data_IF_543863436109
#
_entry.id   IF_543863436109
#
_cell.length_a   1.000
_cell.length_b   1.000
_cell.length_c   1.000
_cell.angle_alpha   90.00
_cell.angle_beta   90.00
_cell.angle_gamma   90.00
#
_symmetry.space_group_name_H-M   'P 1'
#
loop_
_entity.id
_entity.type
_entity.pdbx_description
1 polymer ?
#
# COMPACT_ATOMS: atom_id res chain seq x y z
N UNK A 1 13.22 11.03 -6.84
CA UNK A 1 12.44 10.38 -6.14
C UNK A 1 11.55 11.37 -6.44
N UNK A 2 9.97 10.95 -7.03
CA UNK A 2 8.90 11.49 -7.71
C UNK A 2 8.16 12.55 -7.19
N UNK A 3 7.82 13.73 -8.00
CA UNK A 3 7.33 15.25 -6.93
C UNK A 3 5.91 14.80 -6.55
N UNK A 4 5.15 13.92 -6.98
CA UNK A 4 3.70 12.49 -6.83
C UNK A 4 3.49 12.33 -5.33
N UNK A 5 4.75 11.70 -4.68
CA UNK A 5 4.89 10.93 -3.36
C UNK A 5 3.36 11.99 -2.55
N UNK A 6 3.11 11.38 -2.05
CA UNK A 6 2.06 11.66 -0.86
C UNK A 6 1.87 10.96 0.29
N UNK A 7 2.51 11.58 1.76
CA UNK A 7 2.47 10.98 2.70
C UNK A 7 1.20 10.63 3.17
N UNK A 8 1.37 9.47 3.96
CA UNK A 8 -0.07 8.70 4.02
C UNK A 8 0.10 8.87 5.16
N UNK A 9 0.73 7.80 6.21
CA UNK A 9 1.16 7.80 7.16
C UNK A 9 2.55 6.89 7.64
N UNK A 10 2.80 6.61 8.90
CA UNK A 10 4.04 5.92 9.44
C UNK A 10 3.62 4.72 10.37
N UNK A 11 3.74 3.36 10.50
CA UNK A 11 2.91 2.23 10.93
C UNK A 11 4.54 1.51 11.25
N UNK A 12 4.48 1.09 12.52
CA UNK A 12 5.24 0.18 12.74
C UNK A 12 5.35 -1.59 12.77
N UNK A 13 6.04 -1.70 11.77
CA UNK A 13 5.83 -3.31 11.66
C UNK A 13 5.80 -4.16 12.75
N UNK A 14 4.29 -4.85 13.10
CA UNK A 14 4.34 -6.12 13.55
C UNK A 14 4.45 -7.42 14.19
N UNK A 15 4.90 -7.76 15.27
CA UNK A 15 5.90 -9.15 15.51
C UNK A 15 5.20 -10.23 14.68
N UNK A 16 4.03 -9.90 13.63
CA UNK A 16 3.80 -10.92 12.82
C UNK A 16 4.24 -10.42 11.81
N UNK A 17 4.63 -9.61 11.40
CA UNK A 17 4.72 -9.39 10.27
C UNK A 17 3.78 -8.47 9.54
N UNK A 18 2.97 -7.78 10.15
CA UNK A 18 1.79 -7.15 9.45
C UNK A 18 1.98 -5.39 9.28
N UNK A 19 1.56 -4.60 8.89
CA UNK A 19 1.49 -3.22 8.54
C UNK A 19 -0.30 -2.94 8.57
N UNK A 20 -0.85 -1.97 9.39
CA UNK A 20 -2.06 -1.35 9.08
C UNK A 20 -1.71 -0.58 7.88
N UNK A 21 -2.66 -0.20 7.18
CA UNK A 21 -3.14 0.31 6.03
C UNK A 21 -4.01 1.69 6.61
N UNK A 22 -3.53 2.94 6.47
CA UNK A 22 -4.41 4.31 6.86
C UNK A 22 -5.62 4.18 5.86
N UNK A 23 -6.45 4.53 6.25
CA UNK A 23 -7.94 4.92 5.85
C UNK A 23 -8.03 5.56 4.54
N UNK A 24 -7.51 6.16 4.29
CA UNK A 24 -7.41 7.64 3.11
C UNK A 24 -7.16 6.22 1.89
N UNK A 25 -6.45 5.06 1.85
CA UNK A 25 -6.30 4.32 0.84
C UNK A 25 -7.78 3.80 0.25
N UNK A 26 -8.66 3.67 0.85
CA UNK A 26 -10.14 3.12 0.72
C UNK A 26 -10.61 4.21 -0.42
N UNK A 27 -10.38 5.29 -0.04
CA UNK A 27 -10.55 6.80 -1.37
C UNK A 27 -10.09 6.68 -2.34
N UNK A 28 -8.86 6.92 -1.90
CA UNK A 28 -7.54 7.35 -2.93
C UNK A 28 -7.11 6.56 -4.14
N UNK A 29 -7.71 4.90 -3.77
CA UNK A 29 -7.26 3.77 -4.54
C UNK A 29 -8.60 2.80 -4.79
N UNK A 30 -10.11 3.78 -4.27
CA UNK A 30 -11.09 2.85 -4.46
C UNK A 30 -11.25 1.96 -4.35
N UNK A 31 -10.54 1.22 -2.92
CA UNK A 31 -10.84 0.09 -2.57
C UNK A 31 -11.83 -0.39 -1.51
N UNK A 32 -11.98 -2.07 -1.51
CA UNK A 32 -13.29 -2.14 -0.37
C UNK A 32 -12.52 -3.22 0.52
N UNK A 33 -12.99 -3.31 1.42
CA UNK A 33 -12.53 -4.16 2.85
C UNK A 33 -13.16 -5.50 2.34
N UNK A 34 -12.54 -6.24 2.80
CA UNK A 34 -12.24 -7.79 2.54
C UNK A 34 -12.58 -8.04 1.15
N UNK A 35 -12.54 -7.59 -0.20
CA UNK A 35 -12.93 -7.76 -1.11
C UNK A 35 -11.61 -7.41 -2.15
N UNK A 36 -11.31 -6.08 -2.14
CA UNK A 36 -9.99 -5.57 -3.23
C UNK A 36 -8.75 -6.12 -2.61
N UNK A 37 -7.72 -6.94 -3.24
CA UNK A 37 -7.01 -7.36 -3.76
C UNK A 37 -5.52 -6.34 -3.65
N UNK A 38 -4.39 -6.33 -3.33
CA UNK A 38 -3.06 -5.69 -3.13
C UNK A 38 -2.22 -6.70 -3.58
N UNK A 39 -1.69 -6.44 -4.79
CA UNK A 39 -0.38 -7.10 -4.92
C UNK A 39 0.92 -6.05 -4.67
N UNK A 40 2.13 -7.02 -4.41
CA UNK A 40 2.77 -6.32 -3.22
C UNK A 40 4.23 -6.49 -3.80
N UNK A 41 5.16 -5.78 -4.59
CA UNK A 41 6.74 -5.69 -5.40
C UNK A 41 7.22 -5.29 -4.11
N UNK A 42 8.54 -5.28 -4.39
CA UNK A 42 10.14 -5.19 -4.20
C UNK A 42 10.50 -4.37 -4.89
N UNK A 43 10.67 -2.90 -4.97
CA UNK A 43 11.31 -1.85 -5.68
C UNK A 43 12.68 -1.87 -4.78
N UNK A 44 13.69 -2.74 -5.91
CA UNK A 44 15.28 -3.12 -4.96
C UNK A 44 15.85 -1.33 -5.40
N UNK A 45 15.63 -0.62 -6.61
CA UNK A 45 16.64 0.64 -6.82
C UNK A 45 16.07 1.76 -5.62
N UNK A 46 14.54 1.15 -4.65
CA UNK A 46 13.97 2.08 -4.07
C UNK A 46 14.44 2.00 -2.50
N UNK A 47 15.21 0.56 -2.29
CA UNK A 47 14.66 -0.48 -1.16
C UNK A 47 13.19 -0.40 -0.31
N UNK A 48 12.30 -0.28 -1.44
CA UNK A 48 11.12 -0.37 -0.93
C UNK A 48 9.59 -1.16 -1.11
N UNK A 49 8.81 -0.98 -0.87
CA UNK A 49 7.91 -2.18 -0.94
C UNK A 49 6.17 -1.80 -1.40
N UNK A 50 5.90 -1.68 -2.78
CA UNK A 50 5.20 -1.29 -3.68
C UNK A 50 3.92 -1.99 -3.40
N UNK A 51 2.74 -1.21 -3.01
CA UNK A 51 1.44 -1.62 -3.11
C UNK A 51 0.79 -1.50 -4.54
N UNK A 52 0.09 -2.38 -5.13
CA UNK A 52 -0.73 -2.17 -6.49
C UNK A 52 -1.97 -2.90 -6.29
N UNK A 53 -3.06 -2.00 -6.63
CA UNK A 53 -4.51 -2.94 -6.40
C UNK A 53 -4.10 -3.91 -7.60
N UNK A 54 -4.62 -4.68 -7.72
CA UNK A 54 -5.48 -5.54 -8.44
C UNK A 54 -6.44 -5.24 -9.06
N UNK A 55 -5.96 -5.01 -10.79
CA UNK A 55 -7.41 -4.95 -11.39
C UNK A 55 -8.17 -6.44 -11.64
N UNK A 56 -9.27 -6.26 -11.07
CA UNK A 56 -10.49 -7.33 -11.71
C UNK A 56 -10.55 -7.03 -13.25
N UNK A 57 -9.89 -7.93 -13.50
CA UNK A 57 -10.57 -8.60 -15.23
C UNK A 57 -12.32 -8.54 -14.97
#
# INVERSE_FOLDING_TARGET
MDNNLIYLDTYLLQQDMRIRLPRSILENLNLEKGKSKLKIYYDKPNESLVLKKEKSE
#
